data_IF_594886816419
#
_entry.id   IF_594886816419
#
_cell.length_a   1.000
_cell.length_b   1.000
_cell.length_c   1.000
_cell.angle_alpha   90.00
_cell.angle_beta   90.00
_cell.angle_gamma   90.00
#
_symmetry.space_group_name_H-M   'P 1'
#
loop_
_entity.id
_entity.type
_entity.pdbx_description
1 polymer ?
#
# COMPACT_ATOMS: atom_id res chain seq x y z
N UNK A 1 13.59 15.68 -3.35
CA UNK A 1 12.08 15.94 -3.82
C UNK A 1 11.79 16.62 -4.03
N UNK A 2 11.19 17.58 -3.34
CA UNK A 2 10.98 19.52 -3.99
C UNK A 2 12.56 20.06 -4.29
N UNK A 3 13.38 19.66 -3.39
CA UNK A 3 14.87 20.17 -4.37
C UNK A 3 15.16 19.62 -4.96
N UNK A 4 14.66 18.46 -5.83
CA UNK A 4 15.19 17.85 -7.15
C UNK A 4 14.43 18.31 -7.99
N UNK A 5 13.02 19.31 -7.98
CA UNK A 5 12.61 19.77 -8.90
C UNK A 5 11.60 18.94 -9.53
N UNK A 6 11.10 17.48 -8.67
CA UNK A 6 9.96 16.52 -8.83
C UNK A 6 8.75 17.06 -9.40
N UNK A 7 8.16 16.76 -10.35
CA UNK A 7 6.37 17.54 -10.16
C UNK A 7 5.68 15.75 -9.70
N UNK A 8 5.80 14.53 -9.51
CA UNK A 8 5.35 12.93 -9.13
C UNK A 8 6.06 12.42 -8.62
N UNK A 9 5.45 11.69 -7.77
CA UNK A 9 6.09 11.01 -6.54
C UNK A 9 5.56 9.69 -6.53
N UNK A 10 6.64 8.68 -7.37
CA UNK A 10 5.26 7.15 -7.32
C UNK A 10 6.39 6.72 -6.39
N UNK A 11 4.91 5.63 -5.58
CA UNK A 11 5.14 5.06 -4.00
C UNK A 11 4.31 3.98 -4.01
N UNK A 12 4.49 2.56 -3.47
CA UNK A 12 3.37 1.34 -3.07
C UNK A 12 2.72 1.58 -2.19
N UNK A 13 1.81 1.66 -1.90
CA UNK A 13 0.80 0.84 -0.67
C UNK A 13 0.95 -0.67 -0.07
N UNK A 14 1.78 -0.61 0.72
CA UNK A 14 1.98 -2.20 1.25
C UNK A 14 0.90 -2.71 1.66
N UNK A 15 0.22 -3.76 1.12
CA UNK A 15 -0.63 -5.09 0.97
C UNK A 15 -1.25 -5.37 2.74
N UNK A 16 0.24 -6.34 3.35
CA UNK A 16 0.39 -6.55 4.19
C UNK A 16 0.32 -5.17 5.84
N UNK A 17 1.00 -4.11 5.04
CA UNK A 17 0.72 -3.01 6.14
C UNK A 17 -0.42 -2.80 6.58
N UNK A 18 -1.27 -2.31 5.38
CA UNK A 18 -2.67 -2.00 5.38
C UNK A 18 -3.56 -3.47 5.92
N UNK A 19 -3.60 -4.38 5.85
CA UNK A 19 -4.19 -5.29 5.95
C UNK A 19 -3.19 -6.93 5.90
N UNK A 20 -2.63 -6.82 7.36
CA UNK A 20 -1.70 -7.67 8.20
C UNK A 20 -1.74 -9.28 7.96
N UNK A 21 -3.56 -9.40 7.53
CA UNK A 21 -3.86 -10.89 7.17
C UNK A 21 -4.64 -11.03 5.52
N UNK A 22 -3.98 -9.91 4.81
CA UNK A 22 -4.70 -10.23 3.19
C UNK A 22 -5.90 -9.60 3.21
N UNK A 23 -6.68 -9.43 3.95
CA UNK A 23 -8.36 -9.76 4.09
C UNK A 23 -8.73 -8.54 5.64
N UNK A 24 -9.87 -8.57 5.06
CA UNK A 24 -10.85 -7.40 6.11
C UNK A 24 -11.17 -8.33 7.48
N UNK A 25 -11.23 -9.40 6.82
CA UNK A 25 -11.65 -10.65 8.12
C UNK A 25 -10.75 -10.59 8.96
N UNK A 26 -9.14 -9.96 8.68
CA UNK A 26 -8.31 -10.41 9.65
C UNK A 26 -8.02 -9.51 10.33
N UNK A 27 -8.76 -7.96 10.26
CA UNK A 27 -7.85 -6.82 10.71
C UNK A 27 -7.69 -5.88 9.96
N UNK A 28 -8.38 -4.37 9.78
CA UNK A 28 -7.30 -2.97 9.64
C UNK A 28 -6.19 -2.81 10.09
N UNK A 29 -5.10 -2.45 9.98
CA UNK A 29 -4.22 -1.78 10.45
C UNK A 29 -3.93 -0.15 10.21
N UNK A 30 -4.68 0.65 11.38
CA UNK A 30 -4.91 1.99 11.07
C UNK A 30 -3.92 2.82 10.80
N UNK A 31 -2.85 2.17 11.92
CA UNK A 31 -1.44 2.87 11.75
C UNK A 31 -0.81 3.03 10.36
N UNK A 32 -0.75 1.86 9.68
CA UNK A 32 -0.51 1.60 8.48
C UNK A 32 -1.41 2.94 7.82
N UNK A 33 -2.87 3.05 7.67
CA UNK A 33 -3.57 3.68 7.32
C UNK A 33 -2.88 5.02 7.22
N UNK A 34 -3.29 5.56 8.68
CA UNK A 34 -2.06 6.81 8.95
C UNK A 34 -0.98 7.43 8.37
N UNK A 35 0.09 6.70 8.35
CA UNK A 35 1.05 6.66 7.79
C UNK A 35 1.25 6.92 6.01
N UNK A 36 0.55 6.62 5.53
CA UNK A 36 -0.33 6.73 3.85
C UNK A 36 -1.14 7.77 3.96
N UNK A 37 -1.62 8.27 4.96
CA UNK A 37 -1.92 9.58 4.85
C UNK A 37 -1.44 10.44 5.22
N UNK A 38 -0.38 10.69 5.91
CA UNK A 38 0.77 11.48 6.58
C UNK A 38 1.45 11.64 5.45
N UNK A 39 2.30 10.62 4.40
CA UNK A 39 2.43 10.81 3.12
C UNK A 39 2.22 11.22 2.10
N UNK A 40 0.89 11.55 1.89
CA UNK A 40 -0.16 11.41 0.84
C UNK A 40 -0.24 13.40 0.82
N UNK A 41 -0.39 13.71 2.10
CA UNK A 41 -1.11 14.97 2.61
C UNK A 41 0.82 16.04 2.38
N UNK A 42 1.72 15.36 2.83
CA UNK A 42 2.80 15.56 2.74
C UNK A 42 3.35 16.14 1.53
N UNK A 43 3.15 15.14 0.61
CA UNK A 43 3.19 15.54 -1.37
C UNK A 43 2.29 16.47 -1.50
N UNK A 44 0.94 16.50 -1.23
CA UNK A 44 0.54 17.26 -1.71
C UNK A 44 0.57 18.77 -1.04
N UNK A 45 0.91 18.91 0.38
CA UNK A 45 1.46 20.50 1.10
C UNK A 45 2.99 21.00 0.11
N UNK A 46 3.41 19.94 -0.92
CA UNK A 46 4.91 20.04 -1.37
C UNK A 46 4.13 20.02 -2.44
N UNK A 47 3.56 20.36 -4.06
CA UNK A 47 2.73 20.33 -4.47
C UNK A 47 2.78 19.45 -5.64
N UNK A 48 3.60 18.06 -4.81
CA UNK A 48 4.15 17.19 -5.64
C UNK A 48 2.81 15.62 -5.66
N UNK A 49 2.85 15.51 -7.02
CA UNK A 49 1.85 14.36 -7.78
C UNK A 49 2.00 13.38 -7.11
N UNK A 50 1.14 12.71 -6.05
CA UNK A 50 1.59 11.43 -5.30
C UNK A 50 0.97 10.30 -6.83
N UNK A 51 1.34 9.07 -7.29
CA UNK A 51 1.25 8.22 -8.00
C UNK A 51 1.60 7.19 -6.63
N UNK A 52 0.24 6.20 -7.28
CA UNK A 52 0.30 4.91 -6.48
C UNK A 52 0.17 3.87 -7.12
N UNK A 53 0.72 2.64 -6.55
CA UNK A 53 1.27 1.52 -7.41
C UNK A 53 0.30 0.42 -6.15
N UNK A 54 -1.01 -0.18 -6.35
CA UNK A 54 -1.93 -0.92 -5.42
C UNK A 54 -1.20 -2.06 -4.83
N UNK A 55 -0.57 -2.76 -6.35
CA UNK A 55 0.73 -3.72 -5.73
C UNK A 55 2.07 -3.95 -5.98
N UNK A 56 3.03 -4.07 -5.25
CA UNK A 56 4.53 -3.99 -5.70
C UNK A 56 5.10 -5.31 -5.57
N UNK A 57 4.68 -6.17 -5.91
CA UNK A 57 4.90 -7.56 -5.53
C UNK A 57 5.43 -8.09 -3.79
N UNK A 58 4.27 -7.53 -3.05
CA UNK A 58 4.05 -7.81 -1.56
C UNK A 58 3.02 -8.20 -1.05
N UNK A 59 2.86 -9.55 -1.84
CA UNK A 59 1.48 -10.12 -1.34
C UNK A 59 1.36 -10.66 0.13
N UNK A 60 0.42 -10.10 0.91
CA UNK A 60 0.73 -11.01 2.72
C UNK A 60 0.67 -12.64 2.74
N UNK A 61 1.73 -13.31 3.34
CA UNK A 61 2.26 -14.72 3.57
C UNK A 61 0.76 -15.02 3.89
N UNK A 62 -0.18 -14.44 4.83
CA UNK A 62 -1.17 -14.98 5.32
C UNK A 62 -2.26 -15.28 3.82
N UNK A 63 -1.81 -15.08 2.80
CA UNK A 63 -3.07 -15.47 1.86
C UNK A 63 -1.99 -16.63 0.60
N UNK A 64 -0.74 -16.83 1.00
CA UNK A 64 -0.05 -18.03 0.27
C UNK A 64 -0.41 -19.21 1.39
N UNK A 65 -0.54 -18.80 2.63
CA UNK A 65 -0.87 -19.68 3.59
C UNK A 65 -2.10 -20.78 3.49
N UNK A 66 -2.98 -19.08 3.18
CA UNK A 66 -4.52 -19.50 2.99
C UNK A 66 -5.05 -19.74 2.09
N UNK A 67 -4.60 -20.06 0.74
CA UNK A 67 -4.92 -19.65 -0.56
C UNK A 67 -4.18 -20.46 -1.67
N UNK A 68 -2.38 -20.67 -1.05
CA UNK A 68 -1.49 -20.59 -2.45
C UNK A 68 -1.37 -19.40 -3.37
N UNK A 69 -1.82 -18.23 -2.78
CA UNK A 69 -1.59 -16.90 -3.28
C UNK A 69 -2.25 -16.82 -4.71
N UNK A 70 -1.90 -15.63 -5.33
CA UNK A 70 -2.12 -15.97 -6.65
C UNK A 70 -2.53 -17.38 -7.63
N UNK A 71 -2.35 -18.11 -7.26
CA UNK A 71 -3.15 -19.62 -8.32
C UNK A 71 -4.37 -19.81 -7.72
N UNK A 72 -4.98 -19.13 -6.52
CA UNK A 72 -6.59 -19.23 -6.12
C UNK A 72 -7.10 -18.22 -6.57
N UNK A 73 -7.90 -18.40 -6.98
CA UNK A 73 -9.07 -17.49 -7.56
C UNK A 73 -9.69 -16.43 -6.55
N UNK A 74 -9.53 -17.20 -5.21
CA UNK A 74 -10.10 -16.42 -3.75
C UNK A 74 -9.10 -15.35 -3.20
N UNK A 75 -8.28 -15.05 -4.49
CA UNK A 75 -7.28 -13.58 -4.15
C UNK A 75 -7.93 -12.32 -4.97
N UNK A 76 -8.92 -12.85 -5.59
CA UNK A 76 -9.55 -11.87 -7.28
C UNK A 76 -10.56 -11.19 -6.57
#
# INVERSE_FOLDING_TARGET
MKKMNLDAYRFSISWSRVLPKGKLSGGVNREGIEYYNKLINRLLGKGIKPFVTMFHWDLPQALEDDYGGFLSPQIV
#
